data_IF_248651753101
#
_entry.id   IF_248651753101
#
_cell.length_a   1.000
_cell.length_b   1.000
_cell.length_c   1.000
_cell.angle_alpha   90.00
_cell.angle_beta   90.00
_cell.angle_gamma   90.00
#
_symmetry.space_group_name_H-M   'P 1'
#
loop_
_entity.id
_entity.type
_entity.pdbx_description
1 polymer ?
#
# COMPACT_ATOMS: atom_id res chain seq x y z
N UNK A 1 -3.20 8.24 27.32
CA UNK A 1 -2.39 7.60 28.16
C UNK A 1 -1.41 7.05 26.92
N UNK A 2 -0.61 7.29 27.28
CA UNK A 2 1.10 6.75 26.36
C UNK A 2 1.74 5.26 26.70
N UNK A 3 1.01 4.09 25.95
CA UNK A 3 1.44 3.13 26.58
C UNK A 3 3.09 2.72 26.11
N UNK A 4 3.79 3.56 27.67
CA UNK A 4 5.11 2.86 27.40
C UNK A 4 5.95 2.05 27.86
N UNK A 5 4.62 0.74 28.71
CA UNK A 5 5.46 -0.70 28.19
C UNK A 5 5.11 -1.28 27.13
N UNK A 6 3.92 -0.92 25.99
CA UNK A 6 4.16 -1.48 24.78
C UNK A 6 5.10 -2.10 23.80
N UNK A 7 6.87 -1.39 24.01
CA UNK A 7 8.10 -1.81 24.03
C UNK A 7 8.11 -2.95 24.54
N UNK A 8 8.21 -3.66 25.84
CA UNK A 8 8.10 -4.60 26.05
C UNK A 8 7.91 -5.74 25.94
N UNK A 9 6.24 -5.75 25.40
CA UNK A 9 5.20 -6.79 24.73
C UNK A 9 6.48 -6.51 23.01
N UNK A 10 6.18 -5.73 22.44
CA UNK A 10 6.91 -5.94 21.25
C UNK A 10 8.70 -6.45 21.14
N UNK A 11 9.03 -6.53 22.32
CA UNK A 11 10.60 -7.02 22.41
C UNK A 11 10.40 -8.21 22.72
N UNK A 12 9.24 -8.61 23.25
CA UNK A 12 8.93 -10.26 23.59
C UNK A 12 8.04 -11.26 22.47
N UNK A 13 7.92 -10.11 21.59
CA UNK A 13 6.81 -11.05 20.41
C UNK A 13 8.05 -10.99 19.44
N UNK A 14 8.96 -10.32 19.45
CA UNK A 14 10.03 -10.12 18.37
C UNK A 14 10.50 -11.54 19.09
N UNK A 15 11.56 -11.11 19.90
CA UNK A 15 12.22 -12.79 20.55
C UNK A 15 11.81 -13.67 20.24
N UNK A 16 10.08 -13.89 20.09
CA UNK A 16 9.89 -15.31 20.02
C UNK A 16 9.73 -15.44 18.41
N UNK A 17 9.11 -14.72 17.94
CA UNK A 17 9.64 -14.92 16.31
C UNK A 17 10.90 -15.09 15.46
N UNK A 18 11.88 -14.17 16.10
CA UNK A 18 13.32 -14.22 15.76
C UNK A 18 13.95 -15.72 16.09
N UNK A 19 13.85 -16.02 17.06
CA UNK A 19 14.46 -17.17 17.88
C UNK A 19 13.64 -18.64 18.13
N UNK A 20 12.32 -18.46 18.12
CA UNK A 20 11.45 -19.71 18.52
C UNK A 20 10.91 -20.20 17.28
N UNK A 21 10.63 -19.40 16.34
CA UNK A 21 9.50 -20.26 14.71
C UNK A 21 8.30 -20.67 15.45
N UNK A 22 7.42 -19.81 15.62
CA UNK A 22 6.82 -20.32 16.50
C UNK A 22 5.45 -19.85 15.81
N UNK A 23 5.09 -19.07 15.13
CA UNK A 23 4.16 -18.98 14.14
C UNK A 23 4.01 -17.24 13.09
N UNK A 24 2.98 -17.65 12.16
CA UNK A 24 2.47 -16.82 11.54
C UNK A 24 1.87 -15.11 11.97
N UNK A 25 0.77 -16.01 13.07
CA UNK A 25 -0.18 -14.91 14.07
C UNK A 25 0.98 -14.34 14.38
N UNK A 26 1.69 -15.05 15.40
CA UNK A 26 2.74 -13.74 16.23
C UNK A 26 3.63 -12.51 15.09
N UNK A 27 4.13 -12.98 14.12
CA UNK A 27 4.75 -11.79 12.87
C UNK A 27 3.88 -10.95 12.75
N UNK A 28 2.35 -11.74 12.11
CA UNK A 28 1.69 -10.46 11.81
C UNK A 28 0.88 -9.35 13.32
N UNK A 29 0.84 -10.33 14.36
CA UNK A 29 0.91 -9.36 15.56
C UNK A 29 2.07 -8.47 16.23
N UNK A 30 2.92 -9.27 15.84
CA UNK A 30 4.57 -8.31 15.56
C UNK A 30 4.27 -6.94 15.02
N UNK A 31 3.98 -7.13 13.37
CA UNK A 31 3.62 -6.42 12.38
C UNK A 31 3.11 -4.98 12.50
N UNK A 32 1.41 -5.99 13.15
CA UNK A 32 0.76 -4.79 13.46
C UNK A 32 0.93 -4.12 14.61
N UNK A 33 1.10 -4.31 15.64
CA UNK A 33 1.44 -3.90 17.07
C UNK A 33 2.66 -2.85 16.73
N UNK A 34 3.60 -2.88 16.04
CA UNK A 34 4.52 -2.01 15.80
C UNK A 34 4.43 -0.81 14.99
N UNK A 35 3.19 -1.08 14.25
CA UNK A 35 3.18 -0.14 12.98
C UNK A 35 2.23 1.11 13.94
N UNK A 36 1.07 0.51 14.75
CA UNK A 36 0.41 0.74 15.72
C UNK A 36 1.23 1.71 16.54
N UNK A 37 2.14 0.70 17.18
CA UNK A 37 2.88 2.19 18.17
C UNK A 37 3.66 2.60 17.55
N UNK A 38 4.04 3.04 15.97
CA UNK A 38 4.95 3.85 15.48
C UNK A 38 3.77 5.09 15.32
N UNK A 39 2.52 5.21 14.33
CA UNK A 39 1.50 5.89 15.18
C UNK A 39 1.24 6.67 16.00
N UNK A 40 1.02 5.99 16.97
CA UNK A 40 1.02 6.30 18.63
C UNK A 40 1.77 7.25 19.09
N UNK A 41 3.66 6.97 18.58
CA UNK A 41 4.54 7.85 19.25
C UNK A 41 4.39 8.89 18.21
N UNK A 42 3.95 9.12 16.85
CA UNK A 42 3.61 10.32 16.27
C UNK A 42 2.61 11.40 16.90
N UNK A 43 1.64 10.61 16.83
CA UNK A 43 0.94 11.58 17.65
C UNK A 43 0.59 12.22 18.80
N UNK A 44 1.85 11.91 19.33
CA UNK A 44 2.33 11.60 20.73
C UNK A 44 3.28 13.08 20.82
N UNK A 45 4.26 13.05 19.39
CA UNK A 45 5.31 14.25 19.37
C UNK A 45 4.41 15.44 18.90
N UNK A 46 3.10 14.99 17.84
CA UNK A 46 2.41 16.37 17.82
C UNK A 46 1.77 16.63 18.65
N UNK A 47 1.82 16.18 20.28
CA UNK A 47 1.27 17.05 21.08
C UNK A 47 -0.34 16.60 21.10
N UNK A 48 -0.66 15.51 20.32
CA UNK A 48 -2.21 14.87 20.58
C UNK A 48 -2.33 14.45 22.31
N UNK A 49 -1.81 14.67 22.82
CA UNK A 49 -2.22 14.16 24.20
C UNK A 49 -2.25 12.40 24.53
N UNK A 50 -3.57 12.61 25.25
CA UNK A 50 -4.35 11.04 25.28
C UNK A 50 -5.09 10.94 24.59
N UNK A 51 -5.54 11.53 23.44
CA UNK A 51 -6.15 11.57 21.68
C UNK A 51 -5.82 11.03 20.98
N UNK A 52 -6.35 9.83 20.20
CA UNK A 52 -5.36 9.68 18.60
C UNK A 52 -6.63 10.67 18.12
N UNK A 53 -5.72 11.43 17.27
CA UNK A 53 -6.79 11.95 15.90
C UNK A 53 -5.70 11.76 14.76
N UNK A 54 -6.35 11.07 13.77
CA UNK A 54 -5.99 10.24 12.99
C UNK A 54 -6.00 11.52 11.82
N UNK A 55 -4.79 12.44 11.08
CA UNK A 55 -4.71 13.75 10.59
C UNK A 55 -3.66 12.97 9.30
N UNK A 56 -3.19 14.22 9.00
CA UNK A 56 -2.20 14.09 7.41
C UNK A 56 -0.91 13.76 7.51
N UNK A 57 -0.17 14.26 9.06
CA UNK A 57 1.11 13.49 9.11
C UNK A 57 0.77 11.68 9.61
N UNK A 58 -0.05 11.36 9.73
CA UNK A 58 -0.49 9.92 9.76
C UNK A 58 -0.84 9.00 8.59
N UNK A 59 -1.14 10.17 7.72
CA UNK A 59 -1.37 9.31 6.44
C UNK A 59 -0.05 9.26 5.67
N UNK A 60 0.77 10.54 5.63
CA UNK A 60 1.92 10.40 5.20
C UNK A 60 2.84 8.98 6.11
N UNK A 61 3.11 8.96 7.30
CA UNK A 61 3.44 7.82 7.97
C UNK A 61 2.64 6.46 7.60
N UNK A 62 1.59 5.98 7.58
CA UNK A 62 1.31 5.01 7.04
C UNK A 62 1.10 4.81 5.99
N UNK A 63 1.69 5.97 4.82
CA UNK A 63 2.04 5.31 3.42
C UNK A 63 2.94 4.55 3.34
N UNK A 64 4.38 5.51 4.25
CA UNK A 64 5.40 5.31 3.98
C UNK A 64 5.39 4.21 4.82
N UNK A 65 5.08 3.96 5.88
CA UNK A 65 5.29 2.45 6.65
C UNK A 65 4.55 0.98 5.51
N UNK A 66 3.93 1.26 4.70
CA UNK A 66 3.45 0.23 3.44
C UNK A 66 4.75 0.06 3.16
N UNK A 67 5.68 1.51 1.98
CA UNK A 67 6.36 1.26 1.43
C UNK A 67 7.81 0.64 2.04
N UNK A 68 8.07 0.75 3.40
CA UNK A 68 8.84 0.45 3.89
C UNK A 68 8.61 -1.51 3.94
N UNK A 69 7.27 -1.69 4.60
CA UNK A 69 6.73 -2.84 4.26
C UNK A 69 7.08 -3.82 3.28
N UNK A 70 6.97 -3.20 1.52
CA UNK A 70 7.60 -3.70 0.76
C UNK A 70 9.00 -3.80 0.10
N UNK A 71 9.85 -2.97 0.96
CA UNK A 71 11.23 -3.28 0.69
C UNK A 71 11.61 -4.42 1.86
N UNK A 72 10.86 -4.38 2.97
CA UNK A 72 11.76 -5.31 4.12
C UNK A 72 10.83 -6.75 3.94
N UNK A 73 9.35 -6.88 2.86
CA UNK A 73 8.76 -8.25 2.52
C UNK A 73 9.67 -8.94 1.41
N UNK A 74 10.34 -7.89 0.74
CA UNK A 74 11.54 -8.34 -0.02
C UNK A 74 12.77 -9.28 0.42
N UNK A 75 13.23 -7.80 1.43
CA UNK A 75 14.30 -8.48 2.15
C UNK A 75 14.07 -10.02 2.55
N UNK A 76 13.09 -9.93 3.42
CA UNK A 76 12.69 -11.22 4.20
C UNK A 76 12.56 -12.41 2.56
N UNK A 77 12.03 -12.13 1.88
CA UNK A 77 11.93 -13.14 1.07
C UNK A 77 13.04 -14.04 0.66
N UNK A 78 13.59 -13.44 0.10
CA UNK A 78 15.27 -13.71 -0.07
C UNK A 78 16.23 -13.85 0.71
N UNK A 79 15.78 -14.10 2.25
CA UNK A 79 16.68 -14.67 3.33
C UNK A 79 17.13 -15.83 3.01
N UNK A 80 18.15 -16.47 3.26
CA UNK A 80 18.67 -18.01 3.53
C UNK A 80 17.85 -18.91 4.05
N UNK A 81 17.11 -18.06 5.24
CA UNK A 81 16.28 -18.96 6.42
C UNK A 81 14.80 -19.40 5.80
N UNK A 82 14.65 -20.37 5.86
CA UNK A 82 13.00 -20.67 5.20
C UNK A 82 11.90 -20.44 5.95
N UNK A 83 12.28 -19.69 6.97
CA UNK A 83 10.84 -19.22 8.01
C UNK A 83 10.68 -17.73 7.67
N UNK A 84 12.41 -17.01 7.71
CA UNK A 84 11.73 -15.81 7.02
C UNK A 84 11.44 -15.53 5.31
N UNK A 85 11.53 -16.78 4.88
CA UNK A 85 10.78 -16.51 3.15
C UNK A 85 9.48 -16.63 3.77
N UNK A 86 8.82 -17.48 4.53
CA UNK A 86 7.00 -17.67 4.96
C UNK A 86 6.42 -16.44 5.24
N UNK A 87 7.59 -15.67 6.38
CA UNK A 87 7.21 -13.98 6.77
C UNK A 87 6.96 -13.30 5.87
N UNK A 88 8.21 -12.97 5.17
CA UNK A 88 8.66 -12.11 3.78
C UNK A 88 7.19 -12.24 2.83
N UNK A 89 7.06 -13.55 2.34
CA UNK A 89 5.45 -13.99 1.74
C UNK A 89 4.19 -13.24 2.36
N UNK A 90 4.11 -13.32 3.77
CA UNK A 90 2.97 -13.49 4.34
C UNK A 90 2.77 -11.65 4.28
N UNK A 91 3.83 -11.30 4.52
CA UNK A 91 4.37 -9.58 4.94
C UNK A 91 3.46 -9.15 3.45
N UNK A 92 4.23 -9.71 1.97
CA UNK A 92 4.11 -9.29 1.05
C UNK A 92 2.60 -8.86 0.38
N UNK A 93 1.84 -10.36 0.81
CA UNK A 93 0.26 -10.32 0.55
C UNK A 93 -0.40 -9.13 1.41
N UNK A 94 -0.02 -8.88 2.88
CA UNK A 94 -0.83 -7.58 3.55
C UNK A 94 -0.66 -6.51 3.02
N UNK A 95 0.73 -6.49 2.84
CA UNK A 95 1.01 -5.06 2.35
C UNK A 95 0.35 -4.71 1.11
N UNK A 96 0.53 -5.41 0.47
CA UNK A 96 -0.43 -5.43 -1.19
C UNK A 96 -1.73 -5.17 -0.64
N UNK A 97 -2.22 -5.61 0.06
CA UNK A 97 -3.99 -5.49 0.30
C UNK A 97 -4.28 -3.68 0.95
N UNK A 98 -3.36 -3.68 2.49
CA UNK A 98 -3.53 -2.70 2.83
C UNK A 98 -3.08 -1.17 1.90
N UNK A 99 -2.38 -1.48 1.15
CA UNK A 99 -1.44 -0.55 -0.30
C UNK A 99 -2.94 -0.34 -1.28
N UNK A 100 -3.79 -1.49 -1.60
CA UNK A 100 -4.89 -1.21 -2.37
C UNK A 100 -5.87 -0.52 -1.66
N UNK A 101 -6.05 -0.63 -0.49
CA UNK A 101 -7.18 0.11 0.64
C UNK A 101 -6.94 1.78 0.48
N UNK A 102 -5.40 1.69 1.14
CA UNK A 102 -5.08 3.02 0.90
C UNK A 102 -5.28 3.73 -0.04
N UNK A 103 -4.99 3.33 -1.51
CA UNK A 103 -5.12 3.98 -2.94
C UNK A 103 -7.09 3.97 -2.93
N UNK A 104 -7.70 3.02 -2.66
CA UNK A 104 -9.17 3.33 -2.77
C UNK A 104 -9.17 4.32 -1.50
N UNK A 105 -8.92 4.67 -0.48
CA UNK A 105 -8.95 6.13 -0.09
C UNK A 105 -8.57 7.04 -0.36
N UNK A 106 -7.42 7.31 -1.34
CA UNK A 106 -7.12 8.23 -1.73
C UNK A 106 -7.27 8.35 -3.21
N UNK A 107 -8.40 7.46 -3.80
CA UNK A 107 -8.78 7.57 -5.03
C UNK A 107 -10.05 8.98 -4.97
N UNK A 108 -10.46 9.69 -3.54
CA UNK A 108 -11.18 11.00 -3.49
C UNK A 108 -10.89 12.15 -3.54
N UNK A 109 -11.32 13.17 -3.81
CA UNK A 109 -10.42 14.14 -3.84
C UNK A 109 -10.61 15.17 -2.26
N UNK A 110 -11.67 14.64 -2.03
CA UNK A 110 -12.18 16.17 -0.67
C UNK A 110 -10.80 14.97 0.59
N UNK A 111 -10.08 13.83 0.46
CA UNK A 111 -8.94 13.31 1.13
C UNK A 111 -7.79 13.95 0.82
N UNK A 112 -7.49 14.03 -0.58
CA UNK A 112 -6.80 14.93 -1.17
C UNK A 112 -6.46 16.48 -0.53
N UNK A 113 -7.64 17.26 -0.68
CA UNK A 113 -7.83 18.36 -0.17
C UNK A 113 -7.74 18.72 1.72
N UNK A 114 -8.25 17.38 2.16
CA UNK A 114 -7.55 18.12 3.77
C UNK A 114 -6.18 17.60 3.56
N UNK A 115 -6.05 16.33 3.49
CA UNK A 115 -4.30 16.26 3.10
C UNK A 115 -3.51 17.51 2.74
N UNK A 116 -3.60 18.21 1.74
CA UNK A 116 -2.82 18.97 1.02
C UNK A 116 -3.14 20.84 2.23
N UNK A 117 -4.11 20.60 2.61
CA UNK A 117 -4.00 21.61 3.42
C UNK A 117 -3.46 21.46 4.81
N UNK A 118 -4.11 20.84 5.29
CA UNK A 118 -3.00 20.51 6.87
C UNK A 118 -1.61 19.84 6.33
N UNK A 119 -1.00 19.41 5.31
CA UNK A 119 0.24 19.17 5.18
C UNK A 119 1.12 20.18 4.94
N UNK A 120 0.96 21.76 4.16
CA UNK A 120 1.48 22.79 4.21
C UNK A 120 1.09 23.53 5.19
N UNK A 121 0.56 23.38 6.11
CA UNK A 121 0.25 24.07 7.48
C UNK A 121 1.85 23.34 8.38
N UNK A 122 2.53 21.85 7.96
CA UNK A 122 3.57 21.68 9.07
C UNK A 122 4.33 20.91 7.51
N UNK A 123 5.08 21.56 6.84
CA UNK A 123 5.68 20.59 5.55
C UNK A 123 6.75 20.06 6.15
N UNK A 124 7.60 20.84 7.11
CA UNK A 124 9.00 19.88 7.61
C UNK A 124 8.29 18.79 8.25
N UNK A 125 7.44 18.16 8.99
CA UNK A 125 6.96 17.04 9.52
C UNK A 125 7.03 16.15 8.84
N UNK A 126 6.50 16.88 7.34
CA UNK A 126 5.61 15.54 6.34
C UNK A 126 6.93 15.08 5.37
N UNK A 127 7.95 16.26 5.43
CA UNK A 127 9.10 15.82 4.43
C UNK A 127 9.92 15.16 5.89
N UNK A 128 9.92 15.25 6.51
CA UNK A 128 10.90 14.49 7.78
C UNK A 128 10.16 12.78 7.76
N UNK A 129 9.24 12.55 7.78
CA UNK A 129 8.31 11.39 7.61
C UNK A 129 8.41 10.88 6.41
N UNK A 130 8.51 11.88 5.26
CA UNK A 130 8.29 11.24 4.47
C UNK A 130 10.23 10.56 3.77
N UNK A 131 10.82 11.20 4.27
CA UNK A 131 12.95 11.07 3.98
C UNK A 131 12.81 10.01 5.29
N UNK A 132 12.42 9.97 6.55
CA UNK A 132 12.90 8.37 7.22
C UNK A 132 12.08 7.38 6.24
N UNK A 133 10.71 7.35 5.99
CA UNK A 133 10.57 6.14 5.64
C UNK A 133 10.95 5.31 4.18
N UNK A 134 11.36 6.72 3.25
CA UNK A 134 12.10 6.61 2.23
C UNK A 134 13.40 5.94 2.35
N UNK A 135 14.00 6.61 3.08
CA UNK A 135 15.98 5.77 3.84
C UNK A 135 15.43 4.71 3.82
N UNK A 136 14.65 4.98 5.12
CA UNK A 136 14.84 3.15 5.68
C UNK A 136 14.28 2.06 4.30
N UNK A 137 13.89 2.52 3.56
CA UNK A 137 12.76 1.60 2.44
C UNK A 137 14.09 1.22 1.24
N UNK A 138 14.73 2.50 1.02
CA UNK A 138 16.18 2.62 0.03
C UNK A 138 17.56 1.90 0.68
N UNK A 139 17.31 1.70 1.99
CA UNK A 139 18.22 0.90 2.32
C UNK A 139 17.92 -0.60 2.39
N UNK A 140 17.01 -0.92 3.14
CA UNK A 140 16.24 -2.49 3.01
C UNK A 140 16.22 -2.95 1.37
N UNK A 141 15.91 -1.95 0.53
CA UNK A 141 16.45 -2.38 -0.74
C UNK A 141 17.79 -2.52 -1.06
N UNK A 142 18.92 -2.00 -0.40
CA UNK A 142 19.91 -1.98 -0.90
C UNK A 142 20.61 -3.31 -0.49
N UNK A 143 20.26 -3.37 0.52
CA UNK A 143 20.27 -4.62 1.67
C UNK A 143 19.95 -6.10 1.01
N UNK A 144 18.96 -6.22 0.19
CA UNK A 144 18.64 -6.71 -0.40
C UNK A 144 19.06 -6.90 -1.73
N UNK A 145 20.31 -6.19 -2.23
CA UNK A 145 21.50 -6.35 -2.74
C UNK A 145 20.93 -6.00 -4.33
N UNK A 146 19.52 -4.99 -4.37
CA UNK A 146 19.27 -4.71 -5.69
C UNK A 146 18.20 -5.78 -6.33
N UNK A 147 17.91 -6.93 -6.08
CA UNK A 147 17.19 -7.79 -6.44
C UNK A 147 15.97 -7.12 -6.46
N UNK A 148 15.45 -7.26 -7.81
CA UNK A 148 14.07 -6.33 -8.26
C UNK A 148 12.75 -6.75 -7.96
N UNK A 149 12.84 -6.20 -6.50
CA UNK A 149 10.97 -6.30 -6.22
C UNK A 149 10.37 -4.67 -6.61
N UNK A 150 9.09 -4.87 -7.12
CA UNK A 150 8.81 -3.80 -7.13
C UNK A 150 8.58 -2.56 -5.71
N UNK A 151 9.02 -3.17 -4.74
CA UNK A 151 9.00 -1.87 -3.58
C UNK A 151 10.14 -0.60 -3.53
N UNK A 152 11.29 -0.88 -4.34
CA UNK A 152 11.77 0.63 -4.80
C UNK A 152 10.81 1.62 -5.34
N UNK A 153 10.25 1.11 -6.57
CA UNK A 153 9.21 1.97 -7.13
C UNK A 153 8.27 1.93 -6.30
N UNK A 154 7.45 1.55 -5.61
CA UNK A 154 6.32 2.16 -4.12
C UNK A 154 6.96 2.74 -3.19
N UNK A 155 8.34 3.02 -2.92
CA UNK A 155 8.67 3.75 -2.54
C UNK A 155 9.38 5.19 -2.79
N UNK A 156 9.16 5.00 -3.80
CA UNK A 156 9.30 6.43 -5.33
C UNK A 156 8.14 7.06 -5.44
N UNK A 157 7.48 6.15 -5.42
CA UNK A 157 5.49 7.02 -5.97
C UNK A 157 5.05 7.32 -4.89
N UNK A 158 5.33 7.06 -3.60
CA UNK A 158 5.28 7.49 -2.07
C UNK A 158 5.98 8.64 -1.82
N UNK A 159 6.91 8.92 -2.39
CA UNK A 159 7.98 9.88 -1.69
C UNK A 159 7.59 11.15 -3.07
N UNK A 160 6.95 10.64 -3.61
CA UNK A 160 6.83 11.64 -4.96
C UNK A 160 5.04 12.51 -4.69
N UNK A 161 4.43 11.52 -3.86
CA UNK A 161 2.98 11.88 -3.98
C UNK A 161 2.88 12.62 -2.64
N UNK A 162 3.44 12.81 -1.42
CA UNK A 162 3.65 13.20 -0.20
C UNK A 162 4.41 14.10 -0.54
N UNK A 163 5.35 14.39 -0.96
CA UNK A 163 6.54 15.41 -1.15
C UNK A 163 6.22 16.37 -2.37
N UNK A 164 6.12 16.31 -3.67
CA UNK A 164 5.69 17.20 -4.43
C UNK A 164 4.46 18.11 -4.36
N UNK A 165 3.81 17.92 -3.24
CA UNK A 165 2.65 18.99 -3.20
C UNK A 165 3.14 19.90 -2.29
N UNK A 166 4.19 19.74 -1.52
CA UNK A 166 4.73 20.60 0.02
C UNK A 166 5.34 21.59 -1.08
N UNK A 167 6.42 21.08 -2.12
CA UNK A 167 7.08 21.75 -3.13
C UNK A 167 6.75 23.08 -3.50
N UNK A 168 5.39 23.17 -3.67
CA UNK A 168 4.97 23.95 -4.90
C UNK A 168 4.73 23.29 -5.96
N UNK A 169 5.80 22.67 -6.56
CA UNK A 169 6.37 22.09 -8.16
C UNK A 169 4.75 21.75 -9.04
N UNK A 170 4.12 21.82 -8.41
CA UNK A 170 3.02 21.44 -8.90
C UNK A 170 1.84 22.05 -8.13
N UNK A 171 1.15 22.72 -9.08
CA UNK A 171 -0.11 24.07 -8.15
C UNK A 171 -1.32 23.44 -7.68
N UNK A 172 -1.05 22.73 -6.11
CA UNK A 172 -2.02 22.34 -5.71
C UNK A 172 -3.24 21.88 -5.64
N UNK A 173 -3.51 21.34 -6.71
CA UNK A 173 -4.97 20.84 -7.23
C UNK A 173 -5.48 19.27 -7.03
N UNK A 174 -5.94 19.55 -6.04
CA UNK A 174 -6.21 18.24 -5.39
C UNK A 174 -7.08 16.85 -6.66
N UNK A 175 -7.32 17.68 -7.33
CA UNK A 175 -7.65 17.13 -8.38
C UNK A 175 -6.33 15.68 -9.30
N UNK A 176 -5.09 16.63 -9.65
CA UNK A 176 -4.14 15.77 -9.89
C UNK A 176 -3.84 14.63 -9.28
N UNK A 177 -3.75 14.73 -7.82
CA UNK A 177 -3.44 13.54 -7.14
C UNK A 177 -4.67 12.41 -6.97
N UNK A 178 -5.63 13.31 -7.30
CA UNK A 178 -6.82 12.10 -6.82
C UNK A 178 -6.86 11.35 -8.55
N UNK A 179 -6.86 12.00 -9.54
CA UNK A 179 -6.45 11.14 -10.56
C UNK A 179 -5.05 10.11 -10.66
N UNK A 180 -3.96 11.03 -10.12
CA UNK A 180 -2.66 9.92 -10.13
C UNK A 180 -2.79 8.69 -9.34
N UNK A 181 -3.68 9.07 -7.84
CA UNK A 181 -4.20 7.83 -7.57
C UNK A 181 -4.78 6.88 -7.92
N UNK A 182 -5.91 7.59 -8.91
CA UNK A 182 -7.15 6.36 -9.10
C UNK A 182 -6.29 5.77 -10.41
N UNK A 183 -5.41 6.41 -11.25
CA UNK A 183 -4.30 5.24 -12.13
C UNK A 183 -3.24 4.47 -11.27
N UNK A 184 -2.87 4.98 -10.19
CA UNK A 184 -2.35 3.60 -9.58
C UNK A 184 -3.02 2.65 -9.00
N UNK A 185 -4.21 3.25 -8.59
CA UNK A 185 -5.53 2.08 -8.19
C UNK A 185 -5.72 1.15 -9.23
N UNK A 186 -5.76 1.48 -10.40
CA UNK A 186 -6.35 0.78 -11.66
C UNK A 186 -5.03 0.35 -12.35
N UNK A 187 -3.97 0.53 -12.45
CA UNK A 187 -2.83 -0.05 -12.66
C UNK A 187 -2.56 -1.34 -11.52
N UNK A 188 -2.56 -0.69 -10.41
CA UNK A 188 -2.44 -2.40 -9.37
C UNK A 188 -3.38 -2.89 -9.33
N UNK A 189 -4.61 -3.26 -10.13
CA UNK A 189 -5.71 -4.12 -10.21
C UNK A 189 -5.33 -4.73 -11.43
N UNK A 190 -4.83 -4.18 -12.76
CA UNK A 190 -4.45 -4.59 -14.03
C UNK A 190 -3.60 -5.65 -13.57
N UNK A 191 -2.34 -5.01 -12.75
CA UNK A 191 -1.19 -6.01 -12.56
C UNK A 191 -1.26 -7.29 -11.74
N UNK A 192 -2.38 -7.13 -10.26
CA UNK A 192 -3.19 -7.79 -9.53
C UNK A 192 -3.76 -9.08 -10.30
N UNK A 193 -4.50 -9.12 -11.53
CA UNK A 193 -5.31 -9.58 -12.32
C UNK A 193 -3.87 -10.42 -13.36
N UNK A 194 -3.16 -9.63 -14.04
CA UNK A 194 -1.99 -10.21 -14.93
C UNK A 194 -1.06 -11.22 -13.52
N UNK A 195 -0.57 -11.00 -12.69
CA UNK A 195 0.47 -11.95 -11.79
C UNK A 195 -0.70 -13.07 -11.49
N UNK A 196 -1.95 -13.24 -11.42
CA UNK A 196 -3.24 -13.91 -10.39
C UNK A 196 -2.83 -14.87 -11.76
N UNK A 197 -3.10 -14.44 -13.11
CA UNK A 197 -3.18 -15.43 -14.16
C UNK A 197 -1.73 -16.28 -14.80
N UNK A 198 -0.69 -15.06 -14.77
CA UNK A 198 0.37 -15.82 -14.97
C UNK A 198 0.82 -16.63 -14.01
N UNK A 199 1.17 -16.47 -12.43
CA UNK A 199 1.66 -17.46 -11.55
C UNK A 199 0.86 -18.31 -10.83
N UNK A 200 -0.31 -18.33 -11.27
CA UNK A 200 -1.86 -19.14 -11.21
C UNK A 200 -2.29 -19.08 -9.42
N UNK A 201 -1.84 -17.94 -8.56
CA UNK A 201 -2.42 -16.98 -7.59
C UNK A 201 -3.51 -16.92 -7.67
N UNK A 202 -4.58 -17.40 -7.40
CA UNK A 202 -6.38 -17.29 -7.49
C UNK A 202 -6.59 -15.98 -6.67
N UNK A 203 -5.49 -15.94 -5.11
CA UNK A 203 -5.94 -14.84 -4.52
C UNK A 203 -5.63 -13.63 -5.26
N UNK A 204 -4.49 -13.14 -5.79
CA UNK A 204 -3.93 -11.99 -6.53
C UNK A 204 -5.09 -11.43 -7.96
N UNK A 205 -5.59 -12.55 -8.30
CA UNK A 205 -7.12 -12.39 -9.37
C UNK A 205 -7.78 -12.15 -8.88
N UNK A 206 -8.63 -12.38 -7.92
CA UNK A 206 -9.70 -12.02 -7.23
C UNK A 206 -9.56 -10.56 -6.56
N UNK A 207 -8.31 -10.28 -6.10
CA UNK A 207 -8.18 -9.17 -5.63
C UNK A 207 -7.92 -8.16 -6.36
N UNK A 208 -7.22 -8.13 -7.49
CA UNK A 208 -7.31 -7.27 -8.43
C UNK A 208 -8.79 -6.84 -9.44
N UNK A 209 -9.57 -8.00 -9.64
CA UNK A 209 -10.87 -7.79 -10.32
C UNK A 209 -11.60 -7.31 -9.00
N UNK A 210 -11.65 -7.59 -7.90
CA UNK A 210 -12.05 -6.80 -6.85
C UNK A 210 -12.04 -5.53 -6.76
N UNK A 211 -10.68 -4.89 -7.05
CA UNK A 211 -10.14 -3.52 -6.73
C UNK A 211 -10.94 -2.81 -8.19
N UNK A 212 -11.10 -3.26 -9.41
CA UNK A 212 -11.20 -2.76 -10.64
C UNK A 212 -13.08 -2.65 -10.52
N UNK A 213 -13.96 -3.67 -9.56
CA UNK A 213 -14.91 -3.50 -9.88
C UNK A 213 -15.53 -2.42 -8.75
N UNK A 214 -14.82 -2.48 -7.25
CA UNK A 214 -14.85 -1.67 -6.43
C UNK A 214 -14.82 -0.57 -6.72
N UNK A 215 -13.68 0.32 -7.61
CA UNK A 215 -13.52 1.65 -8.50
C UNK A 215 -14.59 1.88 -8.82
N UNK A 216 -14.58 1.00 -9.73
CA UNK A 216 -15.89 1.26 -10.64
C UNK A 216 -17.53 1.59 -9.89
N UNK A 217 -17.45 0.73 -8.90
CA UNK A 217 -19.05 1.07 -8.31
C UNK A 217 -19.26 2.04 -7.44
N UNK A 218 -17.95 2.96 -6.56
CA UNK A 218 -17.20 4.19 -6.43
C UNK A 218 -17.28 5.25 -6.92
N UNK A 219 -17.15 4.99 -8.08
CA UNK A 219 -17.04 5.96 -9.27
C UNK A 219 -18.26 6.49 -9.85
N UNK A 220 -19.38 5.22 -10.21
CA UNK A 220 -20.44 5.49 -10.75
C UNK A 220 -21.36 6.10 -9.98
N UNK A 221 -21.29 6.24 -8.16
CA UNK A 221 -21.98 6.76 -7.40
C UNK A 221 -21.47 8.36 -7.41
N UNK A 222 -20.65 7.93 -7.45
CA UNK A 222 -20.13 9.75 -7.76
C UNK A 222 -20.08 10.09 -8.83
N UNK A 223 -19.90 10.02 -10.00
CA UNK A 223 -20.80 10.01 -11.38
C UNK A 223 -22.73 10.46 -11.74
N UNK A 224 -23.04 10.07 -10.76
CA UNK A 224 -24.44 10.52 -10.35
C UNK A 224 -25.01 11.94 -10.81
N UNK A 225 -25.12 11.79 -12.30
CA UNK A 225 -25.40 13.31 -13.07
C UNK A 225 -24.61 13.05 -13.81
N UNK A 226 -23.01 13.11 -14.61
CA UNK A 226 -22.54 13.27 -15.97
C UNK A 226 -22.63 11.57 -16.46
N UNK A 227 -23.59 11.64 -17.08
CA UNK A 227 -23.79 10.14 -17.38
C UNK A 227 -22.69 9.69 -19.37
N UNK A 228 -22.24 10.83 -19.49
CA UNK A 228 -20.78 10.76 -20.67
C UNK A 228 -19.60 10.02 -19.73
N UNK A 229 -19.34 10.70 -18.59
CA UNK A 229 -18.29 10.18 -18.19
C UNK A 229 -18.56 8.94 -17.42
N UNK A 230 -19.16 8.52 -16.57
CA UNK A 230 -19.87 6.89 -16.08
C UNK A 230 -19.59 6.25 -17.45
N UNK A 231 -20.56 6.49 -19.00
CA UNK A 231 -20.21 5.31 -20.04
C UNK A 231 -18.88 4.57 -20.08
N UNK A 232 -17.96 6.02 -20.51
CA UNK A 232 -16.44 6.23 -20.63
C UNK A 232 -15.86 4.86 -19.54
N UNK A 233 -15.66 5.55 -18.28
CA UNK A 233 -15.15 4.49 -17.58
C UNK A 233 -16.42 3.30 -17.08
N UNK A 234 -17.30 2.82 -17.35
CA UNK A 234 -17.84 1.68 -17.79
C UNK A 234 -17.07 0.73 -19.10
N UNK A 235 -17.11 1.34 -20.22
CA UNK A 235 -16.37 0.65 -21.21
C UNK A 235 -14.90 0.79 -20.94
N UNK A 236 -14.27 1.34 -20.24
CA UNK A 236 -12.64 1.05 -19.93
C UNK A 236 -12.86 -0.35 -18.89
N UNK A 237 -13.69 -0.56 -17.65
CA UNK A 237 -13.40 -1.48 -17.12
C UNK A 237 -13.83 -2.57 -17.79
N UNK A 238 -14.42 -1.99 -18.51
CA UNK A 238 -15.32 -3.41 -19.56
C UNK A 238 -14.05 -4.56 -20.59
N UNK A 239 -13.07 -3.19 -20.81
CA UNK A 239 -12.20 -3.49 -22.00
C UNK A 239 -11.42 -4.02 -21.14
N UNK A 240 -10.92 -3.55 -19.89
CA UNK A 240 -9.83 -4.46 -18.83
C UNK A 240 -10.09 -5.70 -18.75
N UNK A 241 -11.39 -6.20 -18.16
CA UNK A 241 -11.89 -7.05 -17.68
C UNK A 241 -11.82 -8.44 -19.08
N UNK A 242 -12.49 -7.81 -20.15
CA UNK A 242 -12.40 -8.18 -21.70
C UNK A 242 -10.92 -8.80 -21.78
N UNK A 243 -9.87 -7.96 -21.60
CA UNK A 243 -8.49 -8.32 -21.72
C UNK A 243 -8.21 -9.35 -21.21
N UNK A 244 -8.58 -8.97 -19.75
CA UNK A 244 -7.68 -9.98 -18.59
C UNK A 244 -8.84 -11.59 -18.77
N UNK A 245 -10.04 -11.74 -19.35
CA UNK A 245 -10.35 -13.17 -20.15
C UNK A 245 -9.97 -13.57 -21.04
N UNK A 246 -9.66 -12.85 -22.01
CA UNK A 246 -8.69 -13.14 -23.01
C UNK A 246 -7.09 -13.17 -23.16
N UNK A 247 -6.94 -12.83 -21.84
CA UNK A 247 -4.91 -12.99 -21.75
C UNK A 247 -5.36 -14.25 -20.78
N UNK A 248 -6.12 -14.71 -20.14
CA UNK A 248 -6.41 -16.18 -19.04
C UNK A 248 -6.52 -17.02 -20.43
N UNK A 249 -7.74 -17.05 -21.25
CA UNK A 249 -7.83 -18.18 -22.62
C UNK A 249 -6.68 -18.17 -23.47
N UNK A 250 -5.81 -17.55 -23.55
CA UNK A 250 -4.33 -17.73 -24.33
C UNK A 250 -3.34 -18.54 -23.92
N UNK A 251 -2.83 -17.97 -22.26
CA UNK A 251 -2.50 -18.84 -20.95
C UNK A 251 -2.82 -20.43 -20.88
N UNK A 252 -4.04 -20.79 -21.13
CA UNK A 252 -4.83 -22.15 -20.54
C UNK A 252 -5.88 -22.24 -21.92
N UNK A 253 -5.17 -22.65 -22.83
CA UNK A 253 -5.51 -23.01 -24.36
C UNK A 253 -6.23 -24.80 -23.91
N UNK A 254 -7.97 -24.58 -24.28
CA UNK A 254 -8.64 -25.70 -23.76
C UNK A 254 -8.37 -26.83 -23.71
N UNK A 255 -7.08 -27.61 -23.91
CA UNK A 255 -6.09 -28.51 -23.93
C UNK A 255 -5.27 -29.24 -23.09
N UNK A 256 -5.15 -28.42 -22.07
CA UNK A 256 -4.37 -28.91 -20.42
C UNK A 256 -4.94 -29.27 -19.56
N UNK A 257 -5.69 -30.14 -19.69
CA UNK A 257 -7.11 -30.69 -18.81
C UNK A 257 -6.11 -32.01 -18.12
N UNK A 258 -5.06 -31.86 -17.33
CA UNK A 258 -4.77 -33.27 -16.38
C UNK A 258 -6.15 -34.06 -16.77
N UNK A 259 -6.02 -35.02 -17.32
CA UNK A 259 -7.21 -36.66 -16.67
C UNK A 259 -6.67 -36.67 -15.19
#
# INVERSE_FOLDING_TARGET
>A
YYPASYPLLLLALAWSVLFRKQSELLFLGLLFGTVLWVEFNLGWWLGEGQGFRFGAAHLTLSAGLLAVGCCLASLLTYSHRYWWTDYGTLMRVWVVRLGVLLLLALSFEDLWREYLEKAREEPATHFAIAGICFGVSAAAHLASRGRWGGGLWFSVIYLLLFTTPLLGAIAGDAKLYQVAANLLLIGSGVLLIRRGIAEGRSHDFYLGVSVILTTGLLRYIDLIGDYVGAAILFAVFAAILLGSARYWRIKHPVGDRPK
#
